data_IF_471456782197
#
_entry.id   IF_471456782197
#
_cell.length_a   1.000
_cell.length_b   1.000
_cell.length_c   1.000
_cell.angle_alpha   90.00
_cell.angle_beta   90.00
_cell.angle_gamma   90.00
#
_symmetry.space_group_name_H-M   'P 1'
#
loop_
_entity.id
_entity.type
_entity.pdbx_description
1 polymer ?
#
# COMPACT_ATOMS: atom_id res chain seq x y z
N UNK A 1 8.96 -8.23 -41.27
CA UNK A 1 10.27 -7.42 -42.54
C UNK A 1 10.22 -6.83 -41.09
N UNK A 2 11.39 -6.84 -41.13
CA UNK A 2 13.20 -6.26 -40.09
C UNK A 2 13.28 -5.00 -40.82
N UNK A 3 13.11 -3.79 -40.43
CA UNK A 3 14.37 -2.65 -40.89
C UNK A 3 14.68 -1.84 -39.89
N UNK A 4 15.46 -0.80 -39.66
CA UNK A 4 16.38 0.31 -38.71
C UNK A 4 17.35 -1.03 -38.22
N UNK A 5 18.26 -0.67 -38.33
CA UNK A 5 19.47 0.44 -38.17
C UNK A 5 19.97 0.92 -36.66
N UNK A 6 20.70 1.24 -36.12
CA UNK A 6 21.63 1.41 -34.51
C UNK A 6 20.42 2.11 -33.75
N UNK A 7 20.42 1.96 -32.38
CA UNK A 7 19.72 2.92 -31.81
C UNK A 7 19.09 2.07 -31.02
N UNK A 8 19.42 1.63 -29.46
CA UNK A 8 19.16 1.14 -28.52
C UNK A 8 17.60 0.48 -28.62
N UNK A 9 17.42 -0.72 -28.59
CA UNK A 9 16.24 -1.60 -28.63
C UNK A 9 15.37 -1.44 -27.08
N UNK A 10 14.36 -0.58 -26.83
CA UNK A 10 13.55 -0.58 -25.74
C UNK A 10 13.01 -1.14 -25.77
N UNK A 11 12.56 -2.74 -25.42
CA UNK A 11 11.45 -3.31 -25.84
C UNK A 11 10.32 -3.14 -25.19
N UNK A 12 9.18 -2.79 -25.81
CA UNK A 12 8.16 -1.70 -25.31
C UNK A 12 7.11 -2.91 -24.40
N UNK A 13 7.08 -4.13 -23.88
CA UNK A 13 7.23 -4.93 -22.77
C UNK A 13 7.46 -4.79 -21.39
N UNK A 14 8.74 -4.20 -21.22
CA UNK A 14 9.43 -4.04 -20.49
C UNK A 14 9.14 -2.81 -19.52
N UNK A 15 8.60 -1.55 -20.34
CA UNK A 15 8.14 -0.38 -20.02
C UNK A 15 6.74 -0.54 -19.91
N UNK A 16 5.96 -1.46 -20.12
CA UNK A 16 4.26 -1.66 -19.69
C UNK A 16 4.64 -2.27 -18.14
N UNK A 17 5.50 -3.64 -17.78
CA UNK A 17 5.82 -3.97 -16.87
C UNK A 17 6.28 -3.38 -15.23
N UNK A 18 7.16 -2.11 -15.90
CA UNK A 18 7.83 -1.17 -15.23
C UNK A 18 6.54 -0.66 -14.88
N UNK A 19 5.51 0.15 -15.40
CA UNK A 19 4.87 0.94 -15.02
C UNK A 19 3.91 0.29 -14.13
N UNK A 20 2.83 -0.60 -14.24
CA UNK A 20 2.43 -1.74 -13.42
C UNK A 20 3.34 -2.31 -11.73
N UNK A 21 4.61 -2.56 -11.92
CA UNK A 21 4.96 -2.43 -10.55
C UNK A 21 5.56 -0.85 -9.94
N UNK A 22 5.17 0.05 -10.72
CA UNK A 22 5.37 1.58 -9.89
C UNK A 22 4.26 1.48 -9.10
N UNK A 23 2.99 1.44 -10.12
CA UNK A 23 1.44 1.59 -9.66
C UNK A 23 1.28 0.87 -8.28
N UNK A 24 1.80 -0.63 -8.54
CA UNK A 24 1.57 -1.42 -7.35
C UNK A 24 2.38 -0.62 -6.40
N UNK A 25 3.22 -0.10 -6.47
CA UNK A 25 3.89 0.27 -5.33
C UNK A 25 3.71 2.00 -4.34
N UNK A 26 3.23 2.23 -5.55
CA UNK A 26 2.08 3.83 -5.17
C UNK A 26 0.82 3.06 -4.24
N UNK A 27 0.03 2.06 -5.07
CA UNK A 27 -0.89 1.79 -4.07
C UNK A 27 -0.66 1.00 -3.16
N UNK A 28 0.16 0.37 -2.52
CA UNK A 28 0.88 -0.09 -1.20
C UNK A 28 1.36 0.72 -0.42
N UNK A 29 2.03 1.87 -0.95
CA UNK A 29 2.63 3.39 -0.22
C UNK A 29 0.99 3.80 0.69
N UNK A 30 -0.08 4.26 -0.81
CA UNK A 30 -1.34 4.80 -0.04
C UNK A 30 -1.83 4.03 0.70
N UNK A 31 -1.82 2.42 0.61
CA UNK A 31 -2.71 1.84 1.36
C UNK A 31 -1.73 2.02 3.01
N UNK A 32 -0.70 1.95 3.39
CA UNK A 32 0.37 2.12 4.66
C UNK A 32 -0.18 3.50 5.33
N UNK A 33 -0.05 4.55 4.21
CA UNK A 33 -0.89 5.99 4.73
C UNK A 33 -1.55 5.60 5.21
N UNK A 34 -2.90 4.85 4.71
CA UNK A 34 -4.51 5.09 5.07
C UNK A 34 -4.36 4.35 6.29
N UNK A 35 -3.77 2.91 6.62
CA UNK A 35 -3.79 2.48 7.81
C UNK A 35 -3.37 3.12 9.07
N UNK A 36 -1.51 4.12 8.89
CA UNK A 36 -1.37 4.69 9.45
C UNK A 36 -1.96 6.34 10.11
N UNK A 37 -2.95 6.81 9.28
CA UNK A 37 -4.07 7.77 9.39
C UNK A 37 -5.36 7.09 10.23
N UNK A 38 -5.63 6.06 10.22
CA UNK A 38 -6.47 5.39 10.77
C UNK A 38 -6.14 5.16 12.37
N UNK A 39 -4.70 4.51 12.75
CA UNK A 39 -4.31 4.27 13.98
C UNK A 39 -4.20 5.51 14.77
N UNK A 40 -3.34 6.50 13.88
CA UNK A 40 -3.37 7.97 14.71
C UNK A 40 -4.90 8.36 15.34
N UNK A 41 -5.61 8.12 14.61
CA UNK A 41 -7.34 8.87 14.62
C UNK A 41 -7.42 7.88 15.38
N UNK A 42 -7.34 6.56 15.77
CA UNK A 42 -7.98 5.83 16.85
C UNK A 42 -7.29 5.91 18.17
N UNK A 43 -5.81 6.34 18.32
CA UNK A 43 -4.89 6.87 19.10
C UNK A 43 -5.37 7.99 19.88
N UNK A 44 -5.85 9.00 18.98
CA UNK A 44 -6.23 10.44 19.52
C UNK A 44 -7.60 10.15 20.22
N UNK A 45 -8.48 9.35 19.62
CA UNK A 45 -9.46 8.91 20.31
C UNK A 45 -9.64 8.51 21.40
N UNK A 46 -8.76 7.69 22.17
CA UNK A 46 -8.67 6.63 23.46
C UNK A 46 -7.94 7.75 24.49
N UNK A 47 -6.75 8.62 23.71
CA UNK A 47 -6.45 9.39 24.60
C UNK A 47 -6.98 10.68 25.23
N UNK A 48 -8.15 10.92 24.79
CA UNK A 48 -8.62 12.31 24.89
C UNK A 48 -8.05 13.31 24.93
N UNK A 49 -6.91 13.81 24.06
CA UNK A 49 -5.75 14.62 23.30
C UNK A 49 -6.89 15.62 22.73
N UNK A 50 -7.80 15.45 22.25
CA UNK A 50 -8.56 16.39 21.10
C UNK A 50 -9.77 17.30 22.00
N UNK A 51 -10.16 17.93 22.11
CA UNK A 51 -10.95 19.03 22.58
C UNK A 51 -12.21 19.17 21.38
N UNK A 52 -13.21 18.51 21.84
CA UNK A 52 -14.56 18.34 20.59
C UNK A 52 -14.79 19.69 20.15
N UNK A 53 -14.33 20.14 19.59
CA UNK A 53 -14.42 21.47 18.56
C UNK A 53 -14.07 21.20 17.43
N UNK A 54 -14.87 21.49 16.01
CA UNK A 54 -15.35 21.22 15.44
C UNK A 54 -13.51 21.77 14.53
N UNK A 55 -13.05 22.84 14.99
CA UNK A 55 -11.97 23.00 14.10
C UNK A 55 -10.04 22.14 14.61
N UNK A 56 -10.50 21.96 15.98
CA UNK A 56 -9.58 20.87 15.98
C UNK A 56 -9.59 19.79 15.75
N UNK A 57 -10.57 19.18 15.02
CA UNK A 57 -10.98 17.56 14.49
C UNK A 57 -10.43 17.79 13.11
N UNK A 58 -10.72 18.96 12.57
CA UNK A 58 -10.28 19.22 10.98
C UNK A 58 -9.10 19.40 11.21
N UNK A 59 -8.51 19.94 11.98
CA UNK A 59 -6.86 20.63 11.71
C UNK A 59 -5.86 19.08 12.15
N UNK A 60 -6.51 18.46 13.19
CA UNK A 60 -5.94 17.16 13.48
C UNK A 60 -6.00 15.82 12.81
N UNK A 61 -7.03 16.18 11.27
CA UNK A 61 -7.49 15.34 10.46
C UNK A 61 -6.32 15.13 9.23
N UNK A 62 -6.31 16.49 9.18
CA UNK A 62 -5.04 16.90 8.16
C UNK A 62 -3.50 16.52 8.82
N UNK A 63 -3.05 16.82 10.33
CA UNK A 63 -2.21 16.71 10.73
C UNK A 63 -1.88 15.09 9.86
N UNK A 64 -2.59 14.11 10.62
CA UNK A 64 -2.64 12.92 10.57
C UNK A 64 -2.37 12.21 9.18
N UNK A 65 -3.49 12.67 7.93
CA UNK A 65 -3.21 12.55 7.20
C UNK A 65 -1.40 12.88 6.71
N UNK A 66 -0.91 14.22 6.64
CA UNK A 66 0.04 14.31 6.16
C UNK A 66 1.67 13.64 6.59
N UNK A 67 1.47 13.18 8.44
CA UNK A 67 2.00 12.79 8.83
C UNK A 67 2.31 11.27 8.61
N UNK A 68 0.86 10.36 8.25
CA UNK A 68 0.89 9.09 7.87
C UNK A 68 1.69 8.85 6.07
N UNK A 69 1.28 10.03 5.53
CA UNK A 69 1.88 10.03 3.94
C UNK A 69 3.66 10.33 4.37
N UNK A 70 3.81 10.92 5.05
CA UNK A 70 5.55 11.27 5.42
C UNK A 70 5.86 9.63 6.36
N UNK A 71 5.44 9.06 6.99
CA UNK A 71 5.99 7.82 7.05
C UNK A 71 6.05 6.61 5.96
N UNK A 72 4.73 6.74 5.38
CA UNK A 72 4.40 5.67 4.40
C UNK A 72 5.77 5.52 3.60
N UNK A 73 6.03 6.88 3.23
CA UNK A 73 6.91 6.97 2.38
C UNK A 73 8.69 6.17 3.06
N UNK A 74 8.91 6.91 4.40
CA UNK A 74 9.80 6.51 4.77
C UNK A 74 9.71 5.10 4.96
N UNK A 75 8.49 4.04 4.97
CA UNK A 75 7.88 2.61 5.27
C UNK A 75 8.46 2.23 7.23
N UNK A 76 7.27 2.10 7.33
CA UNK A 76 6.91 0.91 8.21
C UNK A 76 7.01 -0.63 8.02
N UNK A 77 7.17 -1.30 7.14
CA UNK A 77 7.29 -2.18 6.32
C UNK A 77 6.38 -2.98 5.57
N UNK A 78 4.93 -2.14 5.78
CA UNK A 78 3.73 -2.96 5.38
C UNK A 78 3.62 -3.15 3.78
N UNK A 79 4.09 -2.14 3.06
CA UNK A 79 3.92 -1.36 1.63
C UNK A 79 5.18 -2.80 1.21
N UNK A 80 6.34 -3.27 1.75
CA UNK A 80 7.26 -3.70 1.91
C UNK A 80 6.39 -5.47 1.65
N UNK A 81 6.11 -5.53 2.39
CA UNK A 81 5.13 -7.15 2.70
C UNK A 81 3.88 -6.86 1.71
N UNK A 82 3.30 -6.17 1.45
CA UNK A 82 2.44 -6.27 0.22
C UNK A 82 2.63 -6.60 -1.24
N UNK A 83 4.07 -5.62 -1.50
CA UNK A 83 4.85 -6.01 -2.40
C UNK A 83 5.46 -7.29 -2.45
N UNK A 84 5.60 -8.03 -2.04
CA UNK A 84 6.40 -9.22 -1.62
C UNK A 84 5.21 -10.33 -2.41
N UNK A 85 4.17 -10.20 -1.63
CA UNK A 85 2.51 -10.88 -1.67
C UNK A 85 2.20 -11.02 -3.07
N UNK A 86 2.14 -9.80 -3.69
CA UNK A 86 1.79 -9.24 -5.21
C UNK A 86 2.18 -9.20 -6.46
N UNK A 87 3.90 -9.44 -5.96
CA UNK A 87 4.76 -10.30 -7.07
C UNK A 87 4.20 -11.85 -7.92
N UNK A 88 3.95 -11.74 -9.12
CA UNK A 88 3.77 -13.75 -9.81
C UNK A 88 4.77 -14.31 -9.09
N UNK A 89 4.90 -15.34 -8.59
CA UNK A 89 5.86 -16.01 -7.68
C UNK A 89 6.10 -15.89 -6.09
N UNK A 90 5.49 -15.56 -5.62
CA UNK A 90 5.36 -15.56 -3.98
C UNK A 90 3.75 -15.77 -3.88
N UNK A 91 3.24 -16.45 -4.39
CA UNK A 91 1.76 -17.25 -4.61
C UNK A 91 2.31 -17.86 -2.93
N UNK A 92 1.32 -17.30 -1.65
CA UNK A 92 1.49 -18.16 -1.11
C UNK A 92 0.30 -19.37 -1.51
N UNK A 93 0.95 -20.63 -1.29
CA UNK A 93 0.25 -21.78 -1.43
C UNK A 93 -1.05 -21.69 -0.11
N UNK A 94 -1.90 -21.18 -0.54
CA UNK A 94 -3.15 -21.20 0.59
C UNK A 94 -3.58 -22.90 0.44
N UNK A 95 -3.10 -23.46 1.74
CA UNK A 95 -3.74 -24.63 2.19
C UNK A 95 -4.91 -25.17 1.72
N UNK A 96 -4.39 -25.70 0.09
CA UNK A 96 -5.98 -26.15 -0.52
C UNK A 96 -6.14 -27.27 0.54
N UNK A 97 -6.64 -27.54 1.93
CA UNK A 97 -6.42 -28.53 2.76
C UNK A 97 -7.74 -28.31 3.71
N UNK A 98 -8.80 -29.17 3.14
CA UNK A 98 -10.01 -29.67 3.45
C UNK A 98 -10.86 -28.76 4.37
N UNK A 99 -11.90 -28.45 3.60
CA UNK A 99 -13.04 -27.81 4.63
C UNK A 99 -13.43 -29.12 5.92
N UNK A 100 -13.33 -29.25 6.67
CA UNK A 100 -13.90 -30.11 7.49
C UNK A 100 -14.61 -29.33 8.58
N UNK A 101 -15.99 -28.97 8.16
CA UNK A 101 -16.97 -28.88 9.56
C UNK A 101 -18.42 -29.50 8.51
N UNK A 102 -18.42 -30.84 8.04
CA UNK A 102 -19.73 -31.08 8.46
C UNK A 102 -19.96 -31.63 9.28
N UNK A 103 -20.55 -30.47 10.06
CA UNK A 103 -20.80 -31.56 11.97
C UNK A 103 -22.23 -31.92 11.23
N UNK A 104 -22.53 -33.40 12.09
CA UNK A 104 -22.95 -33.87 12.01
C UNK A 104 -24.41 -33.95 13.49
#
# INVERSE_FOLDING_TARGET
MKLATGGIWLQPEHALKSRTTKDLGKACEGFEAYLLSTMLKELQKTTNLVTKDNTSETYFAMLNERLAEFMAKKGIGVKEMLLRYAQPGHSTKVLQGTADNTQK
#
